data_IF_439947785038
#
_entry.id   IF_439947785038
#
_cell.length_a   1.000
_cell.length_b   1.000
_cell.length_c   1.000
_cell.angle_alpha   90.00
_cell.angle_beta   90.00
_cell.angle_gamma   90.00
#
_symmetry.space_group_name_H-M   'P 1'
#
loop_
_entity.id
_entity.type
_entity.pdbx_description
1 polymer ?
#
# COMPACT_ATOMS: atom_id res chain seq x y z
N UNK A 1 2.00 33.16 -1.85
CA UNK A 1 3.40 32.65 -1.82
C UNK A 1 3.18 31.70 -3.07
N UNK A 2 4.04 31.52 -3.49
CA UNK A 2 4.75 30.58 -4.49
C UNK A 2 4.87 28.87 -4.10
N UNK A 3 4.47 28.03 -4.27
CA UNK A 3 4.33 26.49 -4.34
C UNK A 3 6.29 26.61 -4.22
N UNK A 4 6.78 27.39 -4.47
CA UNK A 4 8.38 26.78 -4.68
C UNK A 4 8.68 27.03 -3.28
N UNK A 5 8.03 28.58 -2.67
CA UNK A 5 8.49 29.48 -1.66
C UNK A 5 7.92 27.99 -0.52
N UNK A 6 7.13 27.58 -0.28
CA UNK A 6 6.35 26.88 0.33
C UNK A 6 7.51 25.23 0.40
N UNK A 7 8.32 24.88 -0.84
CA UNK A 7 9.13 23.56 -0.67
C UNK A 7 10.24 24.37 0.20
N UNK A 8 10.25 25.28 -0.21
CA UNK A 8 12.08 26.05 0.08
C UNK A 8 11.71 26.13 1.65
N UNK A 9 10.82 26.71 2.40
CA UNK A 9 10.83 26.29 3.94
C UNK A 9 10.49 25.03 4.56
N UNK A 10 10.14 24.23 3.46
CA UNK A 10 9.97 22.65 4.27
C UNK A 10 11.45 22.42 3.87
N UNK A 11 12.19 22.56 3.49
CA UNK A 11 13.66 21.73 3.13
C UNK A 11 14.52 22.48 4.08
N UNK A 12 14.51 24.03 4.07
CA UNK A 12 15.48 24.78 4.89
C UNK A 12 15.77 24.26 6.31
N UNK A 13 15.14 23.69 7.22
CA UNK A 13 15.74 22.95 8.64
C UNK A 13 16.53 22.04 8.41
N UNK A 14 16.18 21.39 7.17
CA UNK A 14 17.45 19.99 7.17
C UNK A 14 18.70 20.80 6.59
N UNK A 15 18.56 21.35 5.57
CA UNK A 15 19.91 22.17 5.44
C UNK A 15 20.86 23.26 6.50
N UNK A 16 19.94 23.82 7.26
CA UNK A 16 20.23 24.42 8.12
C UNK A 16 21.31 24.00 9.58
N UNK A 17 20.23 22.46 9.33
CA UNK A 17 21.15 21.71 10.33
C UNK A 17 22.37 20.57 10.04
N UNK A 18 22.57 21.08 8.99
CA UNK A 18 23.53 19.58 7.81
C UNK A 18 23.42 18.31 7.92
N UNK A 19 21.79 18.49 7.93
CA UNK A 19 21.27 17.33 7.69
C UNK A 19 21.64 16.43 6.01
N UNK A 20 21.47 17.71 5.00
CA UNK A 20 21.66 17.57 3.56
C UNK A 20 22.66 18.89 2.99
N UNK A 21 23.10 18.09 2.16
CA UNK A 21 23.88 19.22 1.75
C UNK A 21 23.10 20.49 0.91
N UNK A 22 22.25 19.85 -0.20
CA UNK A 22 21.46 20.38 -1.11
C UNK A 22 19.82 20.16 -0.98
N UNK A 23 19.29 21.53 -1.77
CA UNK A 23 17.98 21.27 -2.11
C UNK A 23 17.07 19.46 -2.24
N UNK A 24 18.30 19.34 -3.48
CA UNK A 24 17.73 18.54 -3.96
C UNK A 24 17.99 16.68 -3.10
N UNK A 25 18.87 16.99 -2.21
CA UNK A 25 19.22 15.79 -1.39
C UNK A 25 18.10 15.61 0.06
N UNK A 26 17.82 17.04 0.19
CA UNK A 26 16.47 16.63 0.80
C UNK A 26 14.97 16.46 0.30
N UNK A 27 14.74 16.49 -1.06
CA UNK A 27 13.85 16.19 -1.22
C UNK A 27 13.95 15.16 -1.84
N UNK A 28 14.80 14.58 -2.06
CA UNK A 28 15.17 13.19 -2.47
C UNK A 28 14.10 11.95 -0.88
N UNK A 29 15.51 12.34 -0.08
CA UNK A 29 15.35 11.82 1.20
C UNK A 29 14.11 11.89 1.69
N UNK A 30 13.21 13.15 1.47
CA UNK A 30 12.21 13.26 1.91
C UNK A 30 10.97 11.93 0.92
N UNK A 31 11.62 12.47 -0.26
CA UNK A 31 10.32 11.68 -1.41
C UNK A 31 10.64 9.51 -1.35
N UNK A 32 11.90 9.59 -0.60
CA UNK A 32 12.30 8.24 -0.55
C UNK A 32 11.67 7.90 0.63
N UNK A 33 12.04 8.43 1.91
CA UNK A 33 11.24 7.67 2.97
C UNK A 33 9.61 8.10 3.76
N UNK A 34 8.92 8.87 2.13
CA UNK A 34 7.32 9.17 2.07
C UNK A 34 6.93 7.84 1.54
N UNK A 35 7.50 7.03 0.21
CA UNK A 35 7.80 6.20 -0.69
C UNK A 35 7.92 4.45 0.25
N UNK A 36 8.68 4.93 0.90
CA UNK A 36 9.16 3.52 1.95
C UNK A 36 7.97 3.47 2.79
N UNK A 37 6.95 4.08 3.55
CA UNK A 37 6.21 4.15 4.41
C UNK A 37 5.10 3.69 3.88
N UNK A 38 4.82 4.50 2.65
CA UNK A 38 3.62 3.94 1.75
C UNK A 38 3.44 2.05 1.22
N UNK A 39 5.30 1.86 0.82
CA UNK A 39 5.11 0.23 0.53
C UNK A 39 4.72 -0.25 1.71
N UNK A 40 5.65 -0.15 2.84
CA UNK A 40 5.59 -0.63 4.18
C UNK A 40 3.48 -1.31 4.64
N UNK A 41 3.36 0.33 4.15
CA UNK A 41 2.07 0.11 5.11
C UNK A 41 0.77 -0.86 4.26
N UNK A 42 1.25 -0.59 2.49
CA UNK A 42 0.18 -1.82 1.61
C UNK A 42 0.92 -2.86 1.83
N UNK A 43 2.32 -3.07 1.82
CA UNK A 43 2.76 -4.64 1.95
C UNK A 43 2.04 -5.23 3.49
N UNK A 44 2.27 -4.49 4.68
CA UNK A 44 1.65 -4.55 5.86
C UNK A 44 0.00 -5.23 5.73
N UNK A 45 -0.43 -4.70 5.08
CA UNK A 45 -2.07 -4.61 4.88
C UNK A 45 -2.42 -6.03 4.01
N UNK A 46 -1.85 -5.82 2.90
CA UNK A 46 -1.58 -6.99 2.06
C UNK A 46 -1.32 -8.27 2.79
N UNK A 47 -0.15 -8.49 3.77
CA UNK A 47 0.38 -9.44 4.54
C UNK A 47 -1.09 -9.85 5.64
N UNK A 48 -1.47 -8.92 6.02
CA UNK A 48 -2.86 -9.01 6.82
C UNK A 48 -3.92 -10.04 6.45
N UNK A 49 -4.27 -9.74 4.92
CA UNK A 49 -4.89 -11.13 4.67
C UNK A 49 -4.57 -12.35 4.32
N UNK A 50 -3.18 -12.40 3.19
CA UNK A 50 -2.42 -13.11 3.20
C UNK A 50 -2.56 -14.56 4.47
N UNK A 51 -2.36 -13.65 5.53
CA UNK A 51 -2.09 -14.58 6.39
C UNK A 51 -3.62 -14.91 7.28
N UNK A 52 -4.00 -14.09 6.77
CA UNK A 52 -5.67 -14.28 7.55
C UNK A 52 -6.39 -15.35 7.05
N UNK A 53 -6.66 -15.44 5.41
CA UNK A 53 -7.28 -16.73 4.79
C UNK A 53 -6.10 -17.60 4.00
N UNK A 54 -4.63 -17.46 4.04
CA UNK A 54 -3.67 -18.62 4.06
C UNK A 54 -4.02 -19.07 2.46
N UNK A 55 -4.08 -17.97 1.12
CA UNK A 55 -4.26 -17.97 -0.19
C UNK A 55 -3.73 -16.76 -0.76
N UNK A 56 -3.82 -16.50 -1.86
CA UNK A 56 -3.57 -15.28 -3.28
C UNK A 56 -4.92 -14.54 -2.79
N UNK A 57 -5.20 -13.45 -3.49
CA UNK A 57 -6.07 -12.63 -3.82
C UNK A 57 -6.73 -13.19 -4.97
N UNK A 58 -6.29 -13.43 -5.68
CA UNK A 58 -6.95 -14.13 -7.30
C UNK A 58 -7.75 -15.43 -6.36
N UNK A 59 -7.42 -16.38 -5.69
CA UNK A 59 -8.07 -17.93 -5.03
C UNK A 59 -8.93 -17.03 -4.12
N UNK A 60 -8.41 -15.75 -3.42
CA UNK A 60 -9.89 -15.16 -2.79
C UNK A 60 -10.99 -14.84 -3.21
N UNK A 61 -10.70 -14.18 -4.69
CA UNK A 61 -12.14 -13.87 -5.11
C UNK A 61 -12.67 -14.94 -6.00
N UNK A 62 -12.13 -16.03 -6.65
CA UNK A 62 -12.56 -16.53 -6.53
C UNK A 62 -13.57 -17.61 -5.76
N UNK A 63 -13.21 -17.83 -4.45
CA UNK A 63 -14.08 -18.16 -3.12
C UNK A 63 -14.59 -17.24 -2.63
N UNK A 64 -14.74 -16.16 -3.15
CA UNK A 64 -15.87 -15.03 -2.90
C UNK A 64 -16.65 -15.03 -4.04
N UNK A 65 -16.31 -15.50 -5.27
CA UNK A 65 -17.36 -15.97 -6.25
C UNK A 65 -18.58 -17.15 -6.03
N UNK A 66 -17.75 -17.91 -5.51
CA UNK A 66 -18.22 -19.46 -5.31
C UNK A 66 -19.02 -19.35 -3.76
N UNK A 67 -19.26 -18.19 -2.90
CA UNK A 67 -19.74 -18.30 -1.82
C UNK A 67 -20.74 -17.40 -2.24
N UNK A 68 -20.64 -16.39 -3.20
CA UNK A 68 -21.86 -15.91 -3.44
C UNK A 68 -22.93 -16.52 -4.16
N UNK A 69 -22.17 -17.60 -5.26
CA UNK A 69 -23.39 -18.06 -5.73
C UNK A 69 -23.91 -19.31 -5.10
N UNK A 70 -23.64 -20.03 -4.07
CA UNK A 70 -24.16 -20.46 -3.16
C UNK A 70 -23.62 -22.37 -2.91
N UNK A 71 -22.26 -22.35 -3.76
CA UNK A 71 -21.60 -23.42 -3.94
C UNK A 71 -20.31 -23.30 -2.86
N UNK A 72 -19.40 -22.48 -2.79
CA UNK A 72 -18.32 -22.09 -2.06
C UNK A 72 -18.52 -21.87 -0.44
N UNK A 73 -17.42 -21.90 0.21
CA UNK A 73 -16.98 -21.67 1.77
C UNK A 73 -15.44 -21.05 2.26
N UNK A 74 -15.33 -20.42 3.18
CA UNK A 74 -14.47 -19.48 3.30
C UNK A 74 -14.03 -20.00 4.84
N UNK A 75 -13.22 -20.98 5.02
CA UNK A 75 -13.14 -21.57 6.28
C UNK A 75 -12.51 -20.42 7.46
N UNK A 76 -12.12 -19.60 7.19
CA UNK A 76 -11.66 -18.42 8.14
C UNK A 76 -12.69 -17.30 8.62
N UNK A 77 -14.16 -17.55 7.60
CA UNK A 77 -15.36 -16.95 8.23
C UNK A 77 -16.50 -18.09 8.99
N UNK A 78 -15.62 -19.13 8.79
CA UNK A 78 -16.89 -20.41 9.27
C UNK A 78 -17.73 -20.12 10.32
N UNK A 79 -17.67 -19.21 11.63
CA UNK A 79 -18.40 -18.86 12.67
C UNK A 79 -19.20 -17.35 12.37
N UNK A 80 -19.01 -17.15 11.18
CA UNK A 80 -20.08 -16.33 10.71
C UNK A 80 -21.89 -16.56 10.67
N UNK A 81 -23.12 -16.42 9.80
CA UNK A 81 -24.06 -16.85 9.23
C UNK A 81 -23.43 -16.53 7.60
N UNK A 82 -24.76 -17.10 6.78
CA UNK A 82 -24.13 -16.88 5.35
C UNK A 82 -24.14 -15.28 4.69
N UNK A 83 -25.00 -14.56 5.29
CA UNK A 83 -25.26 -13.39 4.58
C UNK A 83 -24.28 -12.15 5.24
N UNK A 84 -23.39 -12.72 6.54
CA UNK A 84 -22.51 -12.10 7.20
C UNK A 84 -21.35 -12.56 6.59
N UNK A 85 -21.20 -13.56 6.11
CA UNK A 85 -19.61 -14.07 5.28
C UNK A 85 -19.43 -14.08 4.19
N UNK A 86 -20.24 -13.87 3.29
CA UNK A 86 -20.89 -12.68 2.31
C UNK A 86 -20.21 -11.28 1.91
N UNK A 87 -20.58 -10.25 2.63
CA UNK A 87 -20.86 -8.90 3.13
C UNK A 87 -18.80 -8.89 3.66
N UNK A 88 -18.61 -9.77 4.48
CA UNK A 88 -17.27 -9.67 5.26
C UNK A 88 -16.44 -10.16 3.88
N UNK A 89 -16.54 -11.23 3.03
CA UNK A 89 -15.66 -11.87 2.30
C UNK A 89 -15.35 -10.54 1.12
N UNK A 90 -16.74 -10.32 0.97
CA UNK A 90 -16.58 -8.85 -0.40
C UNK A 90 -16.18 -7.67 0.08
N UNK A 91 -16.25 -7.27 1.09
CA UNK A 91 -15.52 -5.96 1.86
C UNK A 91 -13.95 -5.99 1.93
N UNK A 92 -13.59 -7.54 2.56
CA UNK A 92 -12.12 -8.08 2.89
C UNK A 92 -11.37 -8.06 1.58
N UNK A 93 -12.17 -8.51 0.15
CA UNK A 93 -11.50 -8.89 -1.22
C UNK A 93 -11.37 -7.48 -1.95
N UNK A 94 -12.33 -6.65 -1.41
CA UNK A 94 -12.29 -5.20 -2.24
C UNK A 94 -10.65 -4.77 -1.61
N UNK A 95 -10.63 -4.97 -0.06
CA UNK A 95 -9.70 -4.02 0.84
C UNK A 95 -8.63 -4.34 0.41
N UNK A 96 -8.02 -5.62 0.00
CA UNK A 96 -7.20 -6.28 -0.30
C UNK A 96 -6.70 -6.14 -2.02
N UNK A 97 -7.67 -6.36 -2.71
CA UNK A 97 -7.32 -5.90 -3.72
C UNK A 97 -6.26 -4.29 -4.08
N UNK A 98 -7.29 -3.37 -3.46
CA UNK A 98 -6.97 -2.07 -3.28
C UNK A 98 -5.23 -2.15 -2.98
N UNK A 99 -5.06 -2.58 -1.53
CA UNK A 99 -4.12 -2.89 -0.80
C UNK A 99 -2.78 -3.14 -2.42
N UNK A 100 -2.75 -4.29 -2.86
CA UNK A 100 -2.20 -5.06 -3.97
C UNK A 100 -2.09 -3.50 -4.72
N UNK A 101 -2.76 -3.20 -5.50
CA UNK A 101 -2.78 -2.34 -6.10
C UNK A 101 -2.07 -1.12 -5.88
N UNK A 102 -2.66 -0.57 -5.06
CA UNK A 102 -1.46 0.86 -4.29
C UNK A 102 -0.03 0.30 -4.01
N UNK A 103 -0.12 -0.77 -3.37
CA UNK A 103 1.26 -1.56 -3.84
C UNK A 103 2.06 -1.65 -4.66
N UNK A 104 1.86 -2.35 -5.94
CA UNK A 104 2.40 -2.28 -7.08
C UNK A 104 2.74 -0.50 -7.78
N UNK A 105 1.91 0.41 -7.42
CA UNK A 105 1.95 1.94 -7.86
C UNK A 105 2.90 2.56 -7.04
N UNK A 106 3.27 2.11 -5.33
CA UNK A 106 4.33 2.61 -4.85
C UNK A 106 5.63 1.97 -5.39
N UNK A 107 5.77 1.00 -5.52
CA UNK A 107 7.12 -0.20 -5.75
C UNK A 107 7.09 0.38 -7.63
N UNK A 108 5.96 1.18 -8.28
CA UNK A 108 6.75 1.91 -9.66
C UNK A 108 7.85 3.13 -9.59
N UNK A 109 6.69 3.76 -8.03
CA UNK A 109 7.40 5.12 -7.66
C UNK A 109 8.41 5.13 -7.21
N UNK A 110 9.06 4.06 -6.71
CA UNK A 110 10.18 3.64 -5.70
C UNK A 110 11.33 3.60 -6.44
N UNK A 111 11.07 2.74 -7.79
CA UNK A 111 11.83 2.42 -8.97
C UNK A 111 12.01 3.52 -9.42
N UNK A 112 11.20 4.30 -9.91
CA UNK A 112 11.24 5.54 -10.76
C UNK A 112 12.76 6.78 -10.11
N UNK A 113 12.42 6.77 -8.44
CA UNK A 113 13.20 7.42 -7.95
C UNK A 113 14.42 7.13 -7.74
N UNK A 114 14.54 5.76 -7.78
CA UNK A 114 15.66 5.04 -7.74
C UNK A 114 16.89 5.41 -8.89
N UNK A 115 16.29 5.24 -10.15
CA UNK A 115 16.53 5.31 -11.70
C UNK A 115 16.88 6.77 -11.80
N UNK A 116 16.34 8.20 -11.62
CA UNK A 116 16.36 9.35 -11.53
C UNK A 116 17.27 9.57 -10.23
N UNK A 117 17.85 8.46 -9.39
CA UNK A 117 19.06 8.81 -8.76
C UNK A 117 20.41 8.43 -9.27
N UNK A 118 20.54 7.80 -10.65
CA UNK A 118 21.59 6.74 -10.82
C UNK A 118 21.64 7.81 -12.21
N UNK A 119 23.13 8.51 -12.39
CA UNK A 119 23.68 9.10 -13.48
C UNK A 119 23.64 8.55 -15.09
#
# INVERSE_FOLDING_TARGET
>A
MSGLEAVKKIVAPFLAHGICKDEAEALKMLAEDYVQRQVRRYEERAEHFRSFYRTSVEQFAEQVEALCEGSGRISALAGLDRRQQIVRAEDDLEEWQAAEQFLARWHAVETDLQNASTP
#
